data_IF_064218899901
#
_entry.id   IF_064218899901
#
_cell.length_a   1.000
_cell.length_b   1.000
_cell.length_c   1.000
_cell.angle_alpha   90.00
_cell.angle_beta   90.00
_cell.angle_gamma   90.00
#
_symmetry.space_group_name_H-M   'P 1'
#
loop_
_entity.id
_entity.type
_entity.pdbx_description
1 polymer ?
#
# COMPACT_ATOMS: atom_id res chain seq x y z
N UNK A 1 -7.12 -23.31 2.17
CA UNK A 1 -6.98 -22.12 1.61
C UNK A 1 -6.87 -21.35 1.98
N UNK A 2 -6.06 -20.45 2.51
CA UNK A 2 -5.78 -19.50 3.97
C UNK A 2 -5.45 -18.21 2.77
N UNK A 3 -6.40 -16.99 2.87
CA UNK A 3 -6.19 -15.72 2.07
C UNK A 3 -5.92 -14.94 3.37
N UNK A 4 -4.81 -13.90 2.59
CA UNK A 4 -3.82 -12.99 3.83
C UNK A 4 -3.99 -11.57 2.96
N UNK A 5 -4.98 -10.75 3.58
CA UNK A 5 -4.85 -9.36 3.28
C UNK A 5 -3.14 -8.95 3.65
N UNK A 6 -2.26 -8.69 3.02
CA UNK A 6 -1.15 -7.94 3.11
C UNK A 6 -1.48 -6.36 3.36
N UNK A 7 -0.80 -5.65 4.22
CA UNK A 7 -0.40 -3.95 3.91
C UNK A 7 1.12 -3.63 4.21
N UNK A 8 1.47 -3.09 3.45
CA UNK A 8 3.05 -2.38 3.89
C UNK A 8 2.28 -0.93 4.19
N UNK A 9 3.59 -0.18 5.17
CA UNK A 9 3.25 1.38 5.22
C UNK A 9 4.60 1.28 5.90
N UNK A 10 5.67 1.27 5.57
CA UNK A 10 7.10 1.03 6.35
C UNK A 10 7.84 2.40 6.03
N UNK A 11 7.71 2.45 4.32
CA UNK A 11 8.75 3.90 3.86
C UNK A 11 8.02 5.00 3.41
N UNK A 12 7.20 5.03 2.19
CA UNK A 12 7.08 6.37 0.87
C UNK A 12 5.60 5.37 0.78
N UNK A 13 5.71 4.18 0.51
CA UNK A 13 4.74 3.51 -0.39
C UNK A 13 3.46 2.74 0.52
N UNK A 14 2.17 3.38 0.06
CA UNK A 14 0.94 2.81 0.80
C UNK A 14 0.26 1.31 0.19
N UNK A 15 0.44 0.16 0.44
CA UNK A 15 0.26 -0.77 -0.53
C UNK A 15 -0.78 -1.93 0.06
N UNK A 16 -1.25 -2.77 -0.60
CA UNK A 16 -2.08 -3.61 -0.09
C UNK A 16 -2.44 -4.90 -1.50
N UNK A 17 -2.07 -6.16 -0.36
CA UNK A 17 -2.24 -7.17 -1.77
C UNK A 17 -3.29 -8.60 -1.11
N UNK A 18 -4.00 -9.21 -1.71
CA UNK A 18 -4.35 -10.27 -1.78
C UNK A 18 -3.61 -11.53 -1.75
N UNK A 19 -3.14 -12.27 -1.27
CA UNK A 19 -2.61 -13.76 -1.22
C UNK A 19 -3.40 -14.99 -0.63
N UNK A 20 -2.98 -15.74 -1.68
CA UNK A 20 -3.53 -17.04 -1.38
C UNK A 20 -2.51 -18.22 -1.14
N UNK A 21 -2.66 -19.10 -0.01
CA UNK A 21 -1.93 -20.13 0.36
C UNK A 21 -0.19 -19.82 0.25
N UNK A 22 -0.16 -18.33 0.45
CA UNK A 22 1.23 -17.67 0.72
C UNK A 22 1.86 -18.01 -0.69
N UNK A 23 1.49 -18.25 -1.87
CA UNK A 23 1.44 -18.29 -3.24
C UNK A 23 1.32 -17.59 -4.66
N UNK A 24 -0.28 -17.51 -4.18
CA UNK A 24 -1.07 -16.92 -5.33
C UNK A 24 -1.64 -15.53 -5.11
N UNK A 25 -0.65 -14.64 -5.68
CA UNK A 25 -1.19 -13.17 -5.89
C UNK A 25 -2.49 -12.56 -6.58
N UNK A 26 -3.55 -12.59 -5.79
CA UNK A 26 -4.97 -11.80 -6.57
C UNK A 26 -4.88 -11.00 -6.90
N UNK A 27 -4.40 -10.14 -6.08
CA UNK A 27 -4.32 -8.08 -6.09
C UNK A 27 -3.00 -8.12 -5.59
N UNK A 28 -2.56 -6.79 -6.18
CA UNK A 28 -1.50 -5.78 -5.64
C UNK A 28 -1.34 -4.22 -6.16
N UNK A 29 -2.02 -3.79 -4.66
CA UNK A 29 -1.78 -2.22 -5.23
C UNK A 29 -1.04 -1.35 -4.41
N UNK A 30 -0.62 -0.25 -5.06
CA UNK A 30 0.83 0.37 -4.52
C UNK A 30 0.81 1.86 -5.16
N UNK A 31 0.76 2.30 -3.91
CA UNK A 31 0.53 4.27 -3.98
C UNK A 31 2.15 4.48 -3.55
N UNK A 32 2.77 4.98 -4.13
CA UNK A 32 4.16 5.64 -3.97
C UNK A 32 4.04 7.52 -3.78
N UNK A 33 4.85 7.64 -3.04
CA UNK A 33 5.15 8.84 -2.74
C UNK A 33 6.25 9.95 -3.33
N UNK A 34 6.52 8.99 -4.13
CA UNK A 34 7.93 9.86 -4.13
C UNK A 34 8.18 11.24 -4.82
N UNK A 35 6.80 11.92 -5.50
CA UNK A 35 6.66 13.23 -6.18
C UNK A 35 6.37 14.22 -4.93
N UNK A 36 5.69 13.56 -3.84
CA UNK A 36 5.40 13.75 -2.26
C UNK A 36 6.67 14.72 -1.49
N UNK A 37 7.63 13.39 -2.02
CA UNK A 37 9.23 14.28 -1.03
C UNK A 37 10.05 14.54 -2.01
N UNK A 38 9.76 14.56 -2.92
CA UNK A 38 10.94 15.24 -4.08
C UNK A 38 11.12 16.50 -3.66
N UNK A 39 10.71 17.56 -3.47
CA UNK A 39 10.89 18.92 -3.23
C UNK A 39 12.05 18.54 -1.91
N UNK A 40 11.81 17.79 -1.33
CA UNK A 40 12.57 17.33 0.26
C UNK A 40 14.03 16.99 0.01
N UNK A 41 14.16 16.24 -1.35
CA UNK A 41 15.09 15.54 -1.24
C UNK A 41 15.60 14.11 -0.70
N UNK A 42 14.18 13.74 -0.12
CA UNK A 42 14.47 12.45 0.88
C UNK A 42 12.77 12.52 1.04
N UNK A 43 12.61 11.41 1.86
CA UNK A 43 11.73 11.03 2.68
C UNK A 43 10.88 11.67 4.16
N UNK A 44 10.53 12.32 3.97
CA UNK A 44 9.69 13.28 5.26
C UNK A 44 8.75 12.06 6.31
N UNK A 45 9.52 11.65 7.25
CA UNK A 45 8.48 10.88 8.03
C UNK A 45 7.49 11.21 8.70
N UNK A 46 6.84 12.69 8.49
CA UNK A 46 5.56 13.32 9.15
C UNK A 46 4.37 13.07 8.07
N UNK A 47 5.23 13.38 6.97
CA UNK A 47 4.98 13.78 5.81
C UNK A 47 4.52 12.04 5.02
N UNK A 48 4.80 11.01 5.19
CA UNK A 48 4.64 9.76 4.94
C UNK A 48 3.56 9.41 5.90
N UNK A 49 3.64 9.53 7.02
CA UNK A 49 2.49 9.31 7.82
C UNK A 49 1.37 9.24 7.30
N UNK A 50 1.21 11.12 7.48
CA UNK A 50 -0.37 11.25 6.71
C UNK A 50 -0.94 11.00 5.47
N UNK A 51 0.31 10.67 4.47
CA UNK A 51 0.08 10.28 3.17
C UNK A 51 -0.50 8.91 3.51
N UNK A 52 0.22 7.96 4.07
CA UNK A 52 -0.39 6.26 4.88
C UNK A 52 -1.61 6.67 5.19
N UNK A 53 -1.83 7.34 6.09
CA UNK A 53 -3.27 7.25 6.54
C UNK A 53 -4.44 7.68 5.78
N UNK A 54 -4.22 8.66 5.09
CA UNK A 54 -4.89 8.90 4.12
C UNK A 54 -5.48 8.02 2.93
N UNK A 55 -4.59 7.23 2.49
CA UNK A 55 -4.60 6.42 1.39
C UNK A 55 -4.63 4.58 1.81
N UNK A 56 -4.58 4.28 3.09
CA UNK A 56 -4.34 3.10 3.73
C UNK A 56 -5.95 2.45 3.24
N UNK A 57 -7.44 2.87 3.25
CA UNK A 57 -8.73 3.06 2.66
C UNK A 57 -8.69 2.52 1.54
N UNK A 58 -8.51 3.73 0.65
CA UNK A 58 -8.27 3.46 -0.83
C UNK A 58 -7.49 2.02 -1.19
N UNK A 59 -6.48 1.96 -0.93
CA UNK A 59 -5.63 1.31 -1.68
C UNK A 59 -6.15 -0.65 -0.78
N UNK A 60 -6.48 -0.81 0.26
CA UNK A 60 -7.09 -1.79 0.46
C UNK A 60 -8.61 -1.84 -0.17
N UNK A 61 -9.16 -0.85 -0.39
CA UNK A 61 -10.48 -1.31 -1.06
C UNK A 61 -10.31 -1.51 -2.33
N UNK A 62 -9.40 -0.79 -3.30
CA UNK A 62 -8.98 -1.59 -4.58
C UNK A 62 -8.67 -2.69 -4.89
N UNK A 63 -7.62 -3.01 -3.41
CA UNK A 63 -6.69 -4.71 -3.75
C UNK A 63 -7.89 -5.39 -3.28
N UNK A 64 -8.80 -5.00 -2.52
CA UNK A 64 -10.50 -6.26 -2.89
C UNK A 64 -10.96 -6.06 -3.26
N UNK A 65 -11.25 -5.02 -4.43
CA UNK A 65 -11.80 -5.21 -5.84
C UNK A 65 -11.58 -5.94 -6.87
N UNK A 66 -9.76 -5.70 -6.82
CA UNK A 66 -8.93 -6.58 -7.60
C UNK A 66 -9.17 -7.68 -7.66
N UNK A 67 -9.24 -8.62 -6.83
CA UNK A 67 -9.03 -9.43 -5.90
C UNK A 67 -10.43 -10.28 -5.92
N UNK A 68 -11.39 -10.02 -6.71
CA UNK A 68 -12.61 -10.28 -6.81
C UNK A 68 -13.34 -11.07 -5.48
#
# INVERSE_FOLDING_TARGET
MTTVLGIETSCDETAAAVVVDGRDVLSNVVSSQVDLHARYGGVVPEIAGRAHESLLTPVIAEAMVEAG
#
